data_IF_801453346045
#
_entry.id   IF_801453346045
#
_cell.length_a   1.000
_cell.length_b   1.000
_cell.length_c   1.000
_cell.angle_alpha   90.00
_cell.angle_beta   90.00
_cell.angle_gamma   90.00
#
_symmetry.space_group_name_H-M   'P 1'
#
loop_
_entity.id
_entity.type
_entity.pdbx_description
1 polymer ?
#
# COMPACT_ATOMS: atom_id res chain seq x y z
N UNK A 1 27.20 -13.24 -0.22
CA UNK A 1 27.17 -12.17 -1.51
C UNK A 1 28.24 -11.61 -2.05
N UNK A 2 29.18 -11.44 -3.10
CA UNK A 2 30.31 -10.70 -3.26
C UNK A 2 29.47 -9.55 -3.60
N UNK A 3 30.15 -8.26 -2.76
CA UNK A 3 29.78 -6.63 -2.53
C UNK A 3 30.59 -6.31 -3.67
N UNK A 4 29.95 -6.89 -5.05
CA UNK A 4 30.12 -6.15 -6.35
C UNK A 4 29.65 -4.10 -6.10
N UNK A 5 30.33 -3.53 -5.67
CA UNK A 5 30.63 -1.81 -5.63
C UNK A 5 30.92 -1.49 -6.52
N UNK A 6 29.86 -0.78 -7.58
CA UNK A 6 30.21 -0.30 -8.62
C UNK A 6 30.11 1.79 -8.04
N UNK A 7 30.16 1.62 -6.90
CA UNK A 7 30.40 3.10 -6.89
C UNK A 7 31.59 3.70 -7.50
N UNK A 8 31.07 5.13 -7.78
CA UNK A 8 32.57 5.62 -8.95
C UNK A 8 32.99 5.66 -10.20
N UNK A 9 32.24 4.43 -10.76
CA UNK A 9 32.28 4.03 -12.02
C UNK A 9 31.09 4.78 -13.05
N UNK A 10 31.64 5.06 -14.02
CA UNK A 10 31.14 5.83 -14.99
C UNK A 10 30.24 5.04 -16.01
N UNK A 11 29.18 5.59 -15.96
CA UNK A 11 28.02 4.79 -17.43
C UNK A 11 27.37 5.73 -18.36
N UNK A 12 26.85 5.03 -19.47
CA UNK A 12 26.38 5.88 -20.48
C UNK A 12 24.80 5.50 -20.74
N UNK A 13 23.76 6.94 -20.70
CA UNK A 13 22.58 6.85 -20.70
C UNK A 13 22.14 7.77 -22.25
N UNK A 14 21.83 7.62 -22.92
CA UNK A 14 21.35 8.11 -24.09
C UNK A 14 22.22 9.40 -24.62
N UNK A 15 23.57 8.91 -24.42
CA UNK A 15 24.73 9.96 -24.88
C UNK A 15 25.24 10.78 -23.86
N UNK A 16 24.72 11.13 -22.25
CA UNK A 16 25.13 11.19 -21.49
C UNK A 16 25.88 10.51 -20.52
N UNK A 17 26.98 10.75 -20.06
CA UNK A 17 27.99 10.19 -18.78
C UNK A 17 27.10 10.30 -17.68
N UNK A 18 27.24 9.06 -16.97
CA UNK A 18 26.78 9.78 -14.98
C UNK A 18 27.44 8.65 -14.19
N UNK A 19 28.07 9.49 -12.99
CA UNK A 19 28.54 8.48 -12.07
C UNK A 19 27.39 7.81 -11.28
N UNK A 20 27.77 6.51 -10.78
CA UNK A 20 27.24 5.87 -10.09
C UNK A 20 27.69 6.39 -8.51
N UNK A 21 26.87 5.81 -7.99
CA UNK A 21 26.72 6.71 -6.74
C UNK A 21 26.19 5.82 -5.24
N UNK A 22 25.67 5.21 -6.10
CA UNK A 22 25.29 4.12 -5.17
C UNK A 22 24.16 3.13 -6.43
N UNK A 23 24.83 1.39 -5.14
CA UNK A 23 24.23 0.24 -6.45
C UNK A 23 23.78 -1.39 -5.27
N UNK A 24 22.69 -1.18 -5.62
CA UNK A 24 21.62 -2.38 -4.90
C UNK A 24 21.65 -3.69 -5.74
N UNK A 25 21.94 -4.67 -5.33
CA UNK A 25 21.01 -6.06 -6.05
C UNK A 25 19.74 -6.46 -5.40
N UNK A 26 18.35 -6.59 -5.88
CA UNK A 26 18.05 -7.14 -5.22
C UNK A 26 17.26 -8.35 -5.71
N UNK A 27 16.44 -9.19 -5.50
CA UNK A 27 16.03 -10.67 -6.42
C UNK A 27 15.99 -10.67 -7.44
N UNK A 28 15.55 -9.52 -8.41
CA UNK A 28 14.97 -8.97 -9.26
C UNK A 28 15.48 -8.42 -10.48
N UNK A 29 16.11 -7.64 -9.62
CA UNK A 29 16.82 -6.12 -10.73
C UNK A 29 18.24 -5.81 -10.04
N UNK A 30 18.96 -4.79 -10.48
CA UNK A 30 20.02 -4.47 -10.14
C UNK A 30 19.35 -2.97 -10.21
N UNK A 31 19.37 -2.38 -9.37
CA UNK A 31 18.88 -0.79 -8.84
C UNK A 31 20.65 0.09 -8.95
N UNK A 32 20.55 0.82 -9.62
CA UNK A 32 21.55 2.09 -9.66
C UNK A 32 21.31 2.95 -9.74
N UNK A 33 21.88 4.21 -8.56
CA UNK A 33 21.63 5.72 -8.15
C UNK A 33 22.82 6.12 -9.01
N UNK A 34 22.11 7.05 -9.83
CA UNK A 34 23.57 8.12 -10.66
C UNK A 34 22.82 9.41 -10.39
N UNK A 35 24.22 10.31 -10.43
CA UNK A 35 24.51 11.72 -10.20
C UNK A 35 25.18 12.10 -11.93
N UNK A 36 24.78 13.25 -12.06
CA UNK A 36 24.56 13.99 -13.13
C UNK A 36 26.25 15.25 -12.96
N UNK A 37 26.09 15.28 -11.65
CA UNK A 37 26.74 16.63 -11.03
C UNK A 37 26.50 17.96 -11.26
N UNK A 38 24.87 17.65 -11.25
CA UNK A 38 24.38 19.21 -12.09
C UNK A 38 22.94 19.59 -11.46
N UNK A 39 21.90 18.40 -11.25
CA UNK A 39 20.65 18.44 -10.99
C UNK A 39 19.91 17.79 -10.19
N UNK A 40 20.72 16.70 -9.27
CA UNK A 40 19.96 15.86 -8.04
C UNK A 40 20.33 14.50 -8.39
N UNK A 41 19.86 13.57 -7.92
CA UNK A 41 20.20 12.02 -7.94
C UNK A 41 18.61 11.34 -8.93
N UNK A 42 19.36 10.77 -9.81
CA UNK A 42 18.31 9.62 -10.89
C UNK A 42 18.32 8.65 -10.28
N UNK A 43 17.27 7.79 -9.89
CA UNK A 43 16.99 6.07 -9.61
C UNK A 43 16.36 5.34 -10.66
N UNK A 44 17.51 4.74 -10.64
CA UNK A 44 16.90 3.48 -11.93
C UNK A 44 17.30 2.46 -12.01
N UNK A 45 16.21 1.31 -12.66
CA UNK A 45 16.46 0.37 -12.62
C UNK A 45 17.41 -0.55 -13.92
N UNK A 46 18.30 -0.89 -13.77
CA UNK A 46 19.32 -1.12 -15.05
C UNK A 46 18.89 -2.40 -14.97
N UNK A 47 17.73 -3.53 -14.97
CA UNK A 47 17.54 -4.72 -15.64
C UNK A 47 16.23 -4.53 -15.58
N UNK A 48 14.95 -5.08 -16.59
CA UNK A 48 15.83 -5.38 -17.93
C UNK A 48 15.81 -4.58 -19.11
N UNK A 49 16.33 -3.62 -18.55
CA UNK A 49 15.58 -2.44 -19.39
C UNK A 49 16.82 -2.02 -20.88
N UNK A 50 18.07 -2.38 -20.42
CA UNK A 50 19.14 -2.18 -21.68
C UNK A 50 19.39 -1.04 -22.06
N UNK A 51 18.95 0.38 -21.47
CA UNK A 51 19.17 1.35 -21.23
C UNK A 51 20.26 2.59 -20.96
N UNK A 52 21.27 1.13 -20.02
CA UNK A 52 22.13 1.71 -18.72
C UNK A 52 23.59 0.98 -19.45
N UNK A 53 24.68 1.30 -19.82
CA UNK A 53 25.86 1.10 -20.36
C UNK A 53 27.20 1.14 -19.28
N UNK A 54 27.97 0.63 -18.83
CA UNK A 54 28.73 0.58 -17.97
C UNK A 54 30.08 1.11 -18.88
N UNK A 55 30.68 1.85 -18.71
CA UNK A 55 32.24 2.05 -19.63
C UNK A 55 33.31 1.12 -19.87
N UNK A 56 33.61 0.72 -18.55
CA UNK A 56 34.45 -0.30 -18.23
C UNK A 56 33.42 -1.76 -18.76
N UNK A 57 34.58 -2.69 -19.92
CA UNK A 57 34.31 -3.67 -20.42
C UNK A 57 34.30 -4.72 -19.69
N UNK A 58 35.31 -4.76 -18.27
CA UNK A 58 35.14 -6.34 -16.95
C UNK A 58 33.83 -5.86 -16.99
N UNK A 59 33.39 -4.60 -15.80
CA UNK A 59 32.40 -4.35 -14.91
C UNK A 59 30.77 -4.35 -16.17
N UNK A 60 30.68 -4.48 -17.26
CA UNK A 60 29.59 -4.48 -18.31
C UNK A 60 29.40 -6.31 -18.07
N UNK A 61 30.25 -6.83 -18.28
CA UNK A 61 30.26 -8.41 -18.78
C UNK A 61 29.76 -8.74 -17.28
N UNK A 62 30.39 -8.35 -16.07
CA UNK A 62 29.53 -8.51 -14.65
C UNK A 62 28.35 -8.73 -14.50
N UNK A 63 28.28 -7.56 -14.73
CA UNK A 63 26.54 -7.20 -14.92
C UNK A 63 25.69 -7.95 -15.71
N UNK A 64 26.25 -8.37 -17.20
CA UNK A 64 25.61 -8.97 -18.23
C UNK A 64 25.58 -10.76 -17.44
N UNK A 65 26.05 -10.99 -17.00
CA UNK A 65 26.68 -12.54 -16.44
C UNK A 65 25.47 -12.49 -15.60
N UNK A 66 25.57 -11.66 -14.52
CA UNK A 66 24.08 -11.52 -13.09
C UNK A 66 23.01 -11.46 -13.81
N UNK A 67 22.85 -10.32 -14.86
CA UNK A 67 21.16 -10.71 -15.30
C UNK A 67 21.14 -11.99 -16.25
N UNK A 68 21.91 -12.82 -16.45
CA UNK A 68 21.39 -13.91 -16.95
C UNK A 68 21.53 -14.73 -15.44
N UNK A 69 22.28 -14.58 -14.94
CA UNK A 69 21.52 -15.71 -13.60
C UNK A 69 20.53 -15.30 -13.32
N UNK A 70 19.88 -14.14 -12.85
CA UNK A 70 19.08 -13.60 -12.65
C UNK A 70 17.48 -14.02 -13.54
N UNK A 71 17.94 -13.82 -15.17
CA UNK A 71 16.44 -14.13 -15.64
C UNK A 71 16.65 -15.98 -15.75
N UNK A 72 17.73 -16.91 -15.78
CA UNK A 72 17.68 -18.17 -15.62
C UNK A 72 16.71 -18.44 -14.36
N UNK A 73 17.28 -17.87 -13.03
CA UNK A 73 16.55 -18.25 -11.69
C UNK A 73 15.04 -17.81 -11.97
N UNK A 74 14.74 -16.91 -12.95
CA UNK A 74 13.39 -16.81 -13.18
C UNK A 74 12.79 -17.52 -14.61
N UNK A 75 13.83 -18.36 -15.30
CA UNK A 75 13.01 -19.01 -16.23
C UNK A 75 12.92 -20.83 -15.53
N UNK A 76 13.49 -21.08 -14.78
CA UNK A 76 14.04 -22.47 -13.93
C UNK A 76 12.79 -22.30 -12.65
N UNK A 77 12.07 -21.28 -12.27
CA UNK A 77 11.16 -21.57 -11.18
C UNK A 77 9.85 -22.17 -11.93
N UNK A 78 9.43 -23.14 -11.72
CA UNK A 78 8.09 -23.52 -12.04
C UNK A 78 7.01 -22.58 -12.46
N UNK A 79 6.40 -22.24 -13.38
CA UNK A 79 5.20 -21.50 -13.85
C UNK A 79 4.28 -21.88 -13.24
N UNK A 80 4.20 -21.18 -11.92
CA UNK A 80 2.90 -21.19 -11.14
C UNK A 80 1.93 -20.77 -12.08
N UNK A 81 1.05 -21.15 -12.38
CA UNK A 81 -0.36 -21.07 -13.09
C UNK A 81 -0.46 -19.48 -12.63
N UNK A 82 -0.96 -18.21 -13.44
CA UNK A 82 -1.15 -16.97 -12.47
C UNK A 82 -2.63 -17.38 -11.42
N UNK A 83 -1.89 -16.91 -10.16
CA UNK A 83 -2.80 -17.31 -9.03
C UNK A 83 -3.84 -16.26 -9.90
N UNK A 84 -5.08 -17.08 -9.06
CA UNK A 84 -6.15 -16.38 -9.29
C UNK A 84 -6.50 -15.08 -9.16
N UNK A 85 -6.52 -13.64 -9.25
CA UNK A 85 -6.44 -12.41 -8.42
C UNK A 85 -6.93 -12.77 -7.14
N UNK A 86 -8.35 -13.28 -7.13
CA UNK A 86 -9.11 -13.41 -5.94
C UNK A 86 -8.73 -14.42 -5.00
N UNK A 87 -8.27 -15.71 -5.24
CA UNK A 87 -7.14 -16.68 -4.52
C UNK A 87 -6.13 -16.13 -3.82
N UNK A 88 -5.46 -15.69 -4.50
CA UNK A 88 -4.23 -14.45 -3.60
C UNK A 88 -5.25 -13.18 -2.50
N UNK A 89 -5.54 -12.54 -3.11
CA UNK A 89 -6.31 -11.75 -2.08
C UNK A 89 -7.02 -12.76 -0.79
N UNK A 90 -7.52 -13.37 -1.14
CA UNK A 90 -8.32 -14.73 0.19
C UNK A 90 -7.38 -15.32 0.67
N UNK A 91 -6.52 -15.78 -0.02
CA UNK A 91 -5.09 -16.47 1.02
C UNK A 91 -4.82 -14.93 1.73
N UNK A 92 -4.13 -13.88 2.04
CA UNK A 92 -3.88 -12.69 1.77
C UNK A 92 -4.76 -12.42 3.86
N UNK A 93 -6.41 -12.57 3.30
CA UNK A 93 -6.74 -12.16 4.16
C UNK A 93 -6.84 -13.60 5.14
N UNK A 94 -7.00 -14.99 5.04
CA UNK A 94 -7.01 -16.08 5.81
C UNK A 94 -5.48 -15.77 6.67
N UNK A 95 -4.14 -15.53 6.13
CA UNK A 95 -3.03 -14.89 7.29
C UNK A 95 -3.30 -13.93 8.11
N UNK A 96 -4.18 -12.84 7.36
CA UNK A 96 -4.58 -11.99 8.76
C UNK A 96 -5.63 -12.68 9.73
N UNK A 97 -6.19 -13.29 9.23
CA UNK A 97 -7.52 -13.78 10.09
C UNK A 97 -6.54 -15.06 11.31
N UNK A 98 -5.18 -15.51 10.96
CA UNK A 98 -4.70 -16.42 11.76
C UNK A 98 -3.60 -15.14 12.13
N UNK A 99 -3.32 -13.85 12.45
CA UNK A 99 -2.36 -13.76 13.02
C UNK A 99 -1.12 -12.83 12.21
N UNK A 100 -1.11 -13.63 10.89
CA UNK A 100 0.03 -13.91 10.31
C UNK A 100 0.59 -13.02 9.21
N UNK A 101 0.12 -11.86 9.62
CA UNK A 101 0.27 -10.92 8.55
C UNK A 101 1.31 -10.12 9.05
N UNK A 102 2.34 -9.37 8.08
CA UNK A 102 3.68 -8.90 8.52
C UNK A 102 2.85 -7.25 8.59
N UNK A 103 3.60 -6.85 9.63
CA UNK A 103 3.42 -4.87 10.08
C UNK A 103 4.25 -4.50 9.38
N UNK A 104 3.51 -3.29 9.32
CA UNK A 104 4.20 -2.28 8.05
C UNK A 104 4.01 -0.82 8.70
N UNK A 105 4.58 0.35 8.30
CA UNK A 105 4.50 1.77 8.42
C UNK A 105 4.79 2.70 7.46
N UNK A 106 4.45 2.15 6.43
CA UNK A 106 4.47 2.47 4.73
C UNK A 106 4.75 4.60 4.66
N UNK A 107 3.99 4.69 5.47
CA UNK A 107 3.60 6.53 5.55
C UNK A 107 4.50 7.01 6.57
N UNK A 108 4.95 8.12 6.73
CA UNK A 108 5.56 9.06 7.51
C UNK A 108 5.40 10.22 7.43
N UNK A 109 4.62 10.62 6.44
CA UNK A 109 4.29 12.24 6.04
C UNK A 109 3.27 12.33 7.32
N UNK A 110 3.41 13.27 8.22
CA UNK A 110 2.52 14.04 9.85
C UNK A 110 2.12 14.82 8.61
N UNK A 111 0.70 15.09 8.78
CA UNK A 111 -0.08 16.47 9.02
C UNK A 111 -0.52 16.90 10.23
N UNK A 112 -0.85 18.03 10.97
CA UNK A 112 -1.51 18.81 11.90
C UNK A 112 -2.39 19.71 11.10
N UNK A 113 -2.47 19.80 9.71
CA UNK A 113 -3.92 20.74 9.10
C UNK A 113 -4.78 19.79 8.72
N UNK A 114 -5.96 20.11 9.56
CA UNK A 114 -7.37 19.53 9.55
C UNK A 114 -8.32 20.61 8.55
N UNK A 115 -7.59 21.12 8.10
CA UNK A 115 -8.30 22.48 7.24
C UNK A 115 -8.73 21.45 5.64
N UNK A 116 -7.64 21.06 5.43
CA UNK A 116 -8.25 19.74 4.41
C UNK A 116 -6.99 18.76 4.75
N UNK A 117 -7.74 17.22 4.26
CA UNK A 117 -7.20 16.24 4.68
C UNK A 117 -6.73 15.62 3.18
N UNK A 118 -5.92 15.50 3.49
CA UNK A 118 -4.48 14.78 1.77
C UNK A 118 -4.18 13.43 1.82
N UNK A 119 -4.30 12.67 1.23
CA UNK A 119 -4.10 10.99 1.40
C UNK A 119 -2.40 10.79 1.29
N UNK A 120 -1.89 9.92 2.10
CA UNK A 120 -1.09 9.39 2.60
C UNK A 120 -0.66 10.25 3.86
N UNK A 121 -1.08 11.11 4.19
CA UNK A 121 -0.84 11.89 5.48
C UNK A 121 -1.30 11.13 6.87
N UNK A 122 -0.60 11.31 7.71
CA UNK A 122 -0.78 11.05 8.99
C UNK A 122 -1.26 11.57 10.14
N UNK A 123 -2.68 11.57 10.80
CA UNK A 123 -3.23 12.48 11.18
C UNK A 123 -3.30 12.52 12.59
N UNK A 124 -2.60 11.29 13.23
CA UNK A 124 -2.74 10.68 14.41
C UNK A 124 -2.68 8.99 15.02
N UNK A 125 -2.68 9.10 16.51
CA UNK A 125 -2.93 7.45 16.70
C UNK A 125 -4.05 6.91 17.68
N UNK A 126 -5.02 8.16 17.57
CA UNK A 126 -6.09 8.15 18.15
C UNK A 126 -7.36 8.29 17.23
N UNK A 127 -8.45 7.64 17.10
CA UNK A 127 -9.85 7.53 16.21
C UNK A 127 -10.52 8.60 16.16
N UNK A 128 -10.70 8.51 17.92
CA UNK A 128 -11.69 9.93 18.45
C UNK A 128 -10.66 11.15 18.46
N UNK A 129 -9.50 11.40 18.61
CA UNK A 129 -8.94 13.16 18.74
C UNK A 129 -9.24 13.21 16.85
N UNK A 130 -8.39 12.28 16.11
CA UNK A 130 -8.83 12.98 14.40
C UNK A 130 -10.39 12.95 14.40
N UNK A 131 -11.10 12.37 14.61
CA UNK A 131 -12.84 12.52 14.23
C UNK A 131 -12.84 13.70 14.68
N UNK A 132 -13.18 14.19 16.01
CA UNK A 132 -13.21 15.40 16.86
C UNK A 132 -12.42 16.79 15.99
N UNK A 133 -11.09 16.24 15.61
CA UNK A 133 -10.21 17.49 14.89
C UNK A 133 -11.48 17.58 13.23
N UNK A 134 -12.01 16.68 12.87
CA UNK A 134 -12.56 16.78 11.58
C UNK A 134 -13.45 17.04 11.94
N UNK A 135 -14.47 17.03 13.15
CA UNK A 135 -15.39 18.17 13.57
C UNK A 135 -15.48 19.12 13.61
N UNK A 136 -14.26 19.93 14.16
CA UNK A 136 -14.44 21.14 14.39
C UNK A 136 -13.50 21.93 13.45
N UNK A 137 -12.90 21.06 12.12
CA UNK A 137 -12.05 21.96 11.02
C UNK A 137 -12.70 21.70 10.10
N UNK A 138 -13.55 20.79 9.70
CA UNK A 138 -14.39 20.03 8.50
C UNK A 138 -15.84 20.20 8.70
N UNK A 139 -16.51 20.14 10.07
CA UNK A 139 -18.07 20.00 9.93
C UNK A 139 -18.54 18.87 10.41
N UNK A 140 -17.85 17.51 9.89
CA UNK A 140 -18.45 16.29 10.69
C UNK A 140 -19.13 16.33 11.57
N UNK A 141 -19.91 15.63 11.68
CA UNK A 141 -21.32 15.37 12.52
C UNK A 141 -21.24 14.95 14.06
N UNK A 142 -20.96 15.54 14.78
CA UNK A 142 -20.28 15.36 16.50
C UNK A 142 -20.91 14.79 17.40
N UNK A 143 -22.09 14.08 16.87
CA UNK A 143 -23.55 13.16 17.38
C UNK A 143 -22.56 11.75 17.28
N UNK A 144 -21.85 11.22 15.87
CA UNK A 144 -21.06 10.69 15.78
C UNK A 144 -20.18 10.04 16.54
N UNK A 145 -19.21 11.06 17.27
CA UNK A 145 -18.19 10.91 17.87
C UNK A 145 -18.07 9.56 19.15
N UNK A 146 -19.12 9.18 19.36
CA UNK A 146 -19.09 8.17 20.13
C UNK A 146 -18.23 6.72 19.52
N UNK A 147 -19.46 6.72 17.96
CA UNK A 147 -18.61 5.77 17.10
C UNK A 147 -17.04 5.69 17.26
N UNK A 148 -16.10 6.16 17.47
CA UNK A 148 -14.62 6.27 17.71
C UNK A 148 -13.99 6.12 18.73
N UNK A 149 -14.82 6.48 20.01
CA UNK A 149 -13.60 5.18 20.90
C UNK A 149 -13.37 3.85 21.15
N UNK A 150 -12.72 3.71 22.32
CA UNK A 150 -11.86 2.54 22.31
C UNK A 150 -13.49 1.22 22.18
N UNK A 151 -12.70 -0.23 21.53
CA UNK A 151 -13.56 -0.75 21.47
C UNK A 151 -15.06 -0.89 20.47
N UNK A 152 -15.14 0.09 19.55
CA UNK A 152 -15.86 0.00 18.41
C UNK A 152 -15.15 -0.16 17.17
N UNK A 153 -16.11 -0.45 16.54
CA UNK A 153 -16.31 -0.89 15.18
C UNK A 153 -15.31 0.32 14.02
N UNK A 154 -15.32 1.28 14.87
CA UNK A 154 -14.80 2.69 14.30
C UNK A 154 -15.26 2.83 12.82
N UNK A 155 -16.53 3.21 12.71
CA UNK A 155 -17.39 3.28 11.16
C UNK A 155 -19.00 3.96 11.59
N UNK A 156 -18.87 4.97 11.08
CA UNK A 156 -20.14 6.01 11.23
C UNK A 156 -20.88 6.50 9.89
N UNK A 157 -21.85 6.36 9.86
CA UNK A 157 -22.97 6.55 8.88
C UNK A 157 -23.87 7.75 9.44
N UNK A 158 -24.62 8.23 8.66
CA UNK A 158 -23.76 9.60 7.89
C UNK A 158 -22.91 10.44 8.89
N UNK A 159 -22.17 10.93 8.74
CA UNK A 159 -20.59 11.48 9.20
C UNK A 159 -20.61 12.19 8.74
N UNK A 160 -20.27 12.90 7.61
CA UNK A 160 -20.18 14.48 7.05
C UNK A 160 -21.38 14.83 6.33
N UNK A 161 -20.99 16.42 6.32
CA UNK A 161 -22.39 17.00 5.46
C UNK A 161 -22.64 16.62 4.31
N UNK A 162 -21.83 16.04 3.27
CA UNK A 162 -22.00 15.35 2.00
C UNK A 162 -22.88 14.17 2.05
N UNK A 163 -22.87 13.54 3.32
CA UNK A 163 -23.47 11.84 3.76
C UNK A 163 -22.57 11.22 3.90
N UNK A 164 -21.12 11.01 3.40
CA UNK A 164 -19.96 10.29 3.34
C UNK A 164 -19.82 9.58 4.77
N UNK A 165 -19.65 8.20 5.15
CA UNK A 165 -19.36 7.47 5.81
C UNK A 165 -18.05 7.71 6.04
N UNK A 166 -18.05 7.37 7.49
CA UNK A 166 -15.84 7.61 7.97
C UNK A 166 -15.61 6.66 8.40
N UNK A 167 -14.67 5.93 8.23
CA UNK A 167 -13.98 4.86 8.45
C UNK A 167 -12.35 4.75 8.74
N UNK A 168 -12.27 4.21 9.70
CA UNK A 168 -10.95 4.11 10.71
C UNK A 168 -10.76 2.44 10.25
N UNK A 169 -9.62 1.96 10.09
CA UNK A 169 -9.37 0.81 9.73
C UNK A 169 -8.39 0.35 10.47
N UNK A 170 -8.52 -0.30 11.54
CA UNK A 170 -7.42 -1.00 12.56
C UNK A 170 -7.48 -2.40 12.45
N UNK A 171 -8.09 -3.32 11.45
CA UNK A 171 -7.73 -4.58 10.90
C UNK A 171 -7.57 -4.26 9.61
N UNK A 172 -6.41 -4.69 9.11
CA UNK A 172 -5.81 -4.35 7.64
C UNK A 172 -4.56 -5.00 7.48
N UNK A 173 -4.08 -5.41 6.38
CA UNK A 173 -2.45 -5.98 6.26
C UNK A 173 -1.63 -4.92 6.33
N UNK A 174 -1.33 -3.72 6.97
CA UNK A 174 -0.35 -2.61 7.09
C UNK A 174 -0.26 -3.47 9.27
N UNK A 175 -1.54 -3.88 9.82
CA UNK A 175 -1.64 -4.03 10.93
C UNK A 175 -1.33 -5.55 11.21
N UNK A 176 -1.11 -6.43 10.37
CA UNK A 176 -1.04 -8.12 10.53
C UNK A 176 -1.83 -8.87 11.22
N UNK A 177 -3.06 -8.00 11.45
CA UNK A 177 -4.02 -8.76 12.05
C UNK A 177 -5.68 -8.48 11.86
N UNK A 178 -6.71 -9.41 11.97
CA UNK A 178 -7.58 -9.24 11.85
C UNK A 178 -8.95 -9.98 12.36
N UNK A 179 -9.89 -9.62 12.94
CA UNK A 179 -10.90 -10.79 13.60
C UNK A 179 -11.95 -11.27 12.31
N UNK A 180 -13.34 -10.44 12.73
CA UNK A 180 -14.30 -10.97 11.78
C UNK A 180 -14.46 -10.55 10.21
N UNK A 181 -13.26 -9.05 10.28
CA UNK A 181 -13.65 -8.50 8.65
C UNK A 181 -11.60 -8.34 8.71
N UNK A 182 -11.12 -8.35 7.33
CA UNK A 182 -9.89 -8.05 7.73
C UNK A 182 -9.85 -6.55 6.02
N UNK A 183 -9.10 -6.01 5.87
CA UNK A 183 -8.78 -5.05 5.04
C UNK A 183 -7.36 -5.29 4.07
N UNK A 184 -8.00 -5.43 3.24
CA UNK A 184 -6.85 -5.34 2.18
C UNK A 184 -6.39 -4.13 1.26
N UNK A 185 -5.46 -3.44 1.78
CA UNK A 185 -5.16 -1.97 1.05
C UNK A 185 -4.33 -2.21 -0.18
N UNK A 186 -4.44 -1.76 -1.39
CA UNK A 186 -3.82 -2.63 -2.67
C UNK A 186 -4.05 -0.79 -3.75
N UNK A 187 -2.82 0.35 -3.12
CA UNK A 187 -3.18 1.47 -3.91
C UNK A 187 -4.57 2.29 -4.25
N UNK A 188 -5.46 2.11 -4.61
CA UNK A 188 -6.50 2.73 -4.81
C UNK A 188 -7.74 2.27 -4.73
N UNK A 189 -7.53 0.80 -4.69
CA UNK A 189 -8.41 -0.51 -3.69
C UNK A 189 -8.45 -0.76 -2.36
N UNK A 190 -9.37 -1.15 -1.70
CA UNK A 190 -9.93 -1.32 -0.60
C UNK A 190 -10.83 -2.70 -0.82
N UNK A 191 -10.20 -4.09 -0.30
CA UNK A 191 -10.77 -5.23 -0.56
C UNK A 191 -10.96 -5.58 0.94
N UNK A 192 -12.61 -5.20 1.66
CA UNK A 192 -13.54 -5.56 3.08
C UNK A 192 -13.43 -7.11 3.00
N UNK A 193 -12.84 -8.36 3.08
CA UNK A 193 -13.27 -9.24 3.36
C UNK A 193 -14.06 -9.66 4.62
N UNK A 194 -14.99 -10.59 4.87
CA UNK A 194 -15.69 -10.87 5.76
C UNK A 194 -15.73 -12.55 5.84
N UNK A 195 -15.77 -13.06 6.86
CA UNK A 195 -15.81 -14.46 7.39
C UNK A 195 -17.17 -14.72 7.57
N UNK A 196 -18.19 -13.72 7.32
CA UNK A 196 -19.69 -13.59 7.87
C UNK A 196 -20.46 -13.45 6.92
N UNK A 197 -22.06 -13.31 6.63
CA UNK A 197 -22.78 -12.41 5.86
C UNK A 197 -22.58 -11.02 6.53
N UNK A 198 -22.49 -9.95 5.79
CA UNK A 198 -22.38 -8.83 5.99
C UNK A 198 -23.48 -8.01 4.91
N UNK A 199 -24.58 -7.79 5.90
CA UNK A 199 -25.75 -7.16 5.24
C UNK A 199 -25.41 -5.10 5.11
N UNK A 200 -23.99 -5.25 5.76
CA UNK A 200 -24.17 -3.78 5.62
C UNK A 200 -23.82 -2.92 4.08
N UNK A 201 -24.73 -1.57 4.17
CA UNK A 201 -24.91 -0.34 3.20
C UNK A 201 -23.76 -0.30 2.57
N UNK A 202 -23.72 -0.08 1.59
CA UNK A 202 -22.91 0.39 0.02
C UNK A 202 -23.33 2.38 0.08
N UNK A 203 -22.36 2.74 1.27
CA UNK A 203 -22.18 4.28 1.53
C UNK A 203 -20.44 4.75 0.79
N UNK A 204 -20.09 6.02 0.04
CA UNK A 204 -19.10 6.62 -0.32
C UNK A 204 -17.92 6.74 1.16
N UNK A 205 -16.83 6.31 1.34
CA UNK A 205 -16.50 5.96 2.71
C UNK A 205 -14.89 6.87 2.39
N UNK A 206 -14.94 7.98 3.80
CA UNK A 206 -13.80 8.27 3.81
C UNK A 206 -13.08 7.68 4.56
N UNK A 207 -11.84 7.30 4.05
CA UNK A 207 -10.71 6.19 4.89
C UNK A 207 -9.91 6.64 5.35
N UNK A 208 -10.01 6.17 6.80
CA UNK A 208 -8.14 6.23 7.60
C UNK A 208 -7.59 4.89 7.86
N UNK A 209 -6.53 4.34 7.54
CA UNK A 209 -5.82 3.15 7.55
C UNK A 209 -5.08 3.25 9.08
N UNK A 210 -5.06 2.42 9.56
CA UNK A 210 -4.32 2.38 10.44
C UNK A 210 -2.97 1.58 10.31
N UNK A 211 -1.21 2.03 10.88
CA UNK A 211 -0.36 1.20 10.14
C UNK A 211 -0.53 0.73 11.62
N UNK A 212 1.14 -0.47 11.52
CA UNK A 212 1.67 -0.81 12.51
C UNK A 212 1.50 -0.78 14.04
N UNK A 213 1.93 0.39 13.83
CA UNK A 213 2.84 2.19 14.85
C UNK A 213 1.59 2.41 15.59
N UNK A 214 0.63 2.22 14.84
CA UNK A 214 -0.92 3.00 15.39
C UNK A 214 -1.23 4.10 15.01
N UNK A 215 -0.59 4.85 14.05
CA UNK A 215 -0.85 5.91 13.54
C UNK A 215 -2.03 5.90 12.60
N UNK A 216 -2.95 6.75 12.09
CA UNK A 216 -3.93 6.86 11.14
C UNK A 216 -3.71 7.63 10.21
N UNK A 217 -3.40 7.13 8.58
CA UNK A 217 -3.13 7.42 7.54
C UNK A 217 -4.65 8.03 6.74
N UNK A 218 -5.11 8.98 6.51
CA UNK A 218 -5.88 9.36 5.65
C UNK A 218 -5.71 8.80 4.15
N UNK A 219 -6.47 7.92 3.54
CA UNK A 219 -6.30 7.30 2.11
C UNK A 219 -7.20 7.82 1.21
N UNK A 220 -7.98 8.91 1.34
CA UNK A 220 -8.64 9.69 0.06
C UNK A 220 -10.13 9.19 0.85
N UNK A 221 -11.06 9.19 -0.45
CA UNK A 221 -12.65 8.99 -0.35
C UNK A 221 -12.86 7.55 -1.48
N UNK A 222 -13.63 6.51 -0.67
CA UNK A 222 -13.55 5.59 -1.61
C UNK A 222 -15.22 5.34 -2.10
N UNK A 223 -15.49 4.76 -3.41
CA UNK A 223 -16.99 4.22 -3.31
C UNK A 223 -17.01 2.78 -3.19
N UNK A 224 -18.34 2.04 -3.07
CA UNK A 224 -18.07 0.59 -3.48
C UNK A 224 -18.55 0.24 -5.04
N UNK A 225 -17.07 -0.56 -5.54
CA UNK A 225 -17.18 -0.56 -6.74
C UNK A 225 -18.15 -2.23 -6.94
N UNK A 226 -17.97 -2.99 -6.42
CA UNK A 226 -18.33 -4.78 -5.99
C UNK A 226 -18.68 -4.97 -5.10
N UNK A 227 -19.89 -5.83 -5.04
CA UNK A 227 -19.83 -6.88 -3.52
C UNK A 227 -20.13 -7.86 -4.38
N UNK A 228 -19.31 -9.04 -4.04
CA UNK A 228 -19.21 -10.71 -4.28
C UNK A 228 -19.68 -11.39 -3.23
N UNK A 229 -20.67 -12.33 -3.39
CA UNK A 229 -20.89 -13.32 -2.34
C UNK A 229 -19.98 -15.01 -2.97
N UNK A 230 -19.24 -15.14 -2.01
CA UNK A 230 -17.88 -16.12 -2.16
C UNK A 230 -18.22 -17.44 -1.52
N UNK A 231 -18.91 -16.88 -0.38
CA UNK A 231 -19.34 -18.85 0.63
C UNK A 231 -18.21 -19.84 0.45
N UNK A 232 -16.67 -19.98 0.27
CA UNK A 232 -15.94 -20.57 0.38
C UNK A 232 -15.33 -20.48 1.97
N UNK A 233 -14.51 -21.62 1.95
CA UNK A 233 -13.41 -21.79 3.15
C UNK A 233 -12.14 -22.11 2.78
N UNK A 234 -11.53 -21.48 3.07
CA UNK A 234 -9.84 -21.81 3.09
C UNK A 234 -8.82 -22.30 3.92
N UNK A 235 -8.45 -23.13 4.17
CA UNK A 235 -7.60 -23.34 5.89
C UNK A 235 -8.49 -23.24 6.90
N UNK A 236 -9.89 -23.95 6.64
CA UNK A 236 -10.45 -23.74 8.06
C UNK A 236 -11.50 -22.70 8.03
N UNK A 237 -11.22 -21.45 7.65
CA UNK A 237 -11.48 -20.15 7.43
C UNK A 237 -12.83 -20.02 6.71
N UNK A 238 -13.94 -19.95 6.87
CA UNK A 238 -15.30 -19.27 6.46
C UNK A 238 -15.18 -17.84 5.60
N UNK A 239 -15.45 -17.83 4.39
CA UNK A 239 -14.81 -16.36 4.16
C UNK A 239 -16.51 -16.31 2.84
N UNK A 240 -17.19 -15.35 3.27
CA UNK A 240 -18.80 -14.98 2.81
C UNK A 240 -18.67 -14.07 1.41
N UNK A 241 -18.13 -13.25 2.44
CA UNK A 241 -18.44 -11.83 1.34
C UNK A 241 -17.07 -10.90 1.04
N UNK A 242 -16.80 -10.16 -0.30
CA UNK A 242 -15.76 -9.53 -0.62
C UNK A 242 -16.53 -8.27 -0.88
N UNK A 243 -15.75 -6.69 -0.41
CA UNK A 243 -16.52 -5.59 -1.16
C UNK A 243 -15.05 -5.00 -1.24
N UNK A 244 -14.92 -4.46 -2.63
CA UNK A 244 -14.02 -3.85 -3.43
C UNK A 244 -14.53 -2.21 -3.25
N UNK A 245 -13.79 -1.56 -3.18
CA UNK A 245 -13.50 0.02 -3.13
C UNK A 245 -12.46 0.54 -3.38
N UNK A 246 -13.11 1.34 -4.73
CA UNK A 246 -11.95 2.07 -6.02
C UNK A 246 -12.30 3.92 -4.93
N UNK A 247 -10.68 4.37 -4.74
CA UNK A 247 -10.63 5.71 -4.34
C UNK A 247 -10.99 6.30 -5.80
N UNK A 248 -12.02 7.57 -5.46
CA UNK A 248 -12.37 8.75 -6.01
C UNK A 248 -11.57 9.94 -6.28
N UNK A 249 -11.21 10.39 -4.68
CA UNK A 249 -10.56 11.47 -4.44
C UNK A 249 -9.51 11.24 -3.66
N UNK A 250 -8.22 11.96 -3.70
CA UNK A 250 -7.30 12.18 -2.83
C UNK A 250 -7.42 12.57 -1.86
N UNK A 251 -8.37 13.59 -1.64
CA UNK A 251 -8.85 14.66 -0.78
C UNK A 251 -10.17 15.17 -0.37
N UNK A 252 -10.01 15.68 0.91
CA UNK A 252 -11.38 16.21 1.50
C UNK A 252 -11.38 17.30 2.27
N UNK A 253 -12.13 18.21 2.06
CA UNK A 253 -13.39 18.43 1.12
C UNK A 253 -12.41 18.62 -0.36
N UNK A 254 -13.42 17.74 -1.26
CA UNK A 254 -13.09 17.75 -2.45
C UNK A 254 -12.67 19.17 -3.31
N UNK A 255 -12.08 19.51 -4.19
CA UNK A 255 -11.32 20.91 -4.69
C UNK A 255 -12.69 21.03 -6.11
#
# INVERSE_FOLDING_TARGET
MENLNFIGKRVLKKSDVFNVISTRFDEKSLIIVLDDGKLGYDLRRAIPSGLIRFEDDVVQKIVEQKVKEINKKIAEKPSVPPENPIDSLLKKAVQLFKCEGSKSNPYTNHSSDFSCLQAGNIYGTKAYDIYMQCCKNLGFFTYQKGKFQLQQILYAVPATPEGYAVWMLPHNNLTGTAKSWANIINDDKIYEVWRMNDDGESSNRLAFIKQANGEYVFMGIYTLEKKDVINRTIDGIPIKVVKTYKRFSDKYPRD
#
